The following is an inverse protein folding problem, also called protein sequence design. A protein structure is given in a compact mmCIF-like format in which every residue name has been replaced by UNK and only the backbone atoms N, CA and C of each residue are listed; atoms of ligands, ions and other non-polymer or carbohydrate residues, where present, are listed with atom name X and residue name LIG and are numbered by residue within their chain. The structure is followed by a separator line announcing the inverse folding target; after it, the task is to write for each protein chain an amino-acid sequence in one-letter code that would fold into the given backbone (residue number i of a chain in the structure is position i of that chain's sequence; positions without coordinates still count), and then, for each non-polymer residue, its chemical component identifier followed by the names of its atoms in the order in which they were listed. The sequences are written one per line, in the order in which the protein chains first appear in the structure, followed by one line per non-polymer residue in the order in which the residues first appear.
data_IF_540267572551
#
_entry.id   IF_540267572551
#
_cell.length_a   1.000
_cell.length_b   1.000
_cell.length_c   1.000
_cell.angle_alpha   90.00
_cell.angle_beta   90.00
_cell.angle_gamma   90.00
#
_symmetry.space_group_name_H-M   'P 1'
#
loop_
_entity.id
_entity.type
_entity.pdbx_description
1 polymer ?
#
# COMPACT_ATOMS: atom_id res chain seq x y z
N UNK A 1 15.31 -3.46 -1.65
CA UNK A 1 14.73 -5.03 -2.03
C UNK A 1 14.89 -4.72 -3.37
N UNK A 2 14.71 -6.43 -3.96
CA UNK A 2 15.09 -6.51 -5.24
C UNK A 2 13.24 -6.56 -5.25
N UNK A 3 12.91 -5.18 -6.08
CA UNK A 3 11.18 -5.45 -6.16
C UNK A 3 10.94 -6.30 -7.56
N UNK A 4 11.42 -7.36 -7.81
CA UNK A 4 11.47 -8.15 -8.81
C UNK A 4 10.85 -9.43 -8.33
N UNK A 5 10.91 -9.49 -6.93
CA UNK A 5 9.55 -10.49 -6.45
C UNK A 5 8.52 -10.17 -5.27
N UNK A 6 7.98 -9.46 -5.79
CA UNK A 6 6.71 -8.96 -5.55
C UNK A 6 5.94 -9.41 -6.23
N UNK A 7 5.11 -10.88 -5.46
CA UNK A 7 4.02 -11.14 -6.22
C UNK A 7 2.25 -10.60 -5.55
N UNK A 8 2.47 -9.60 -4.90
CA UNK A 8 1.03 -9.39 -4.08
C UNK A 8 1.46 -7.62 -4.18
N UNK A 9 0.42 -7.19 -4.24
CA UNK A 9 0.49 -5.67 -4.16
C UNK A 9 -1.09 -5.18 -3.68
N UNK A 10 -0.99 -4.48 -2.87
CA UNK A 10 -2.63 -3.29 -2.86
C UNK A 10 -3.31 -2.59 -3.74
N UNK A 11 -4.13 -3.05 -4.36
CA UNK A 11 -5.40 -1.72 -5.32
C UNK A 11 -5.57 -0.71 -4.39
N UNK A 12 -5.75 0.27 -4.40
CA UNK A 12 -6.71 1.05 -3.53
C UNK A 12 -7.11 2.11 -5.01
N UNK A 13 -8.09 1.92 -5.26
CA UNK A 13 -9.41 3.14 -6.26
C UNK A 13 -10.36 4.16 -5.30
N UNK A 14 -10.31 5.00 -5.72
CA UNK A 14 -10.80 6.42 -5.35
C UNK A 14 -11.44 6.78 -5.87
N UNK A 15 -12.51 7.47 -5.69
CA UNK A 15 -13.64 8.80 -6.34
C UNK A 15 -12.56 9.99 -6.64
N UNK A 16 -12.62 10.67 -7.57
CA UNK A 16 -12.02 11.64 -7.49
C UNK A 16 -13.37 12.80 -7.96
N UNK A 17 -12.69 13.95 -8.58
CA UNK A 17 -13.89 15.27 -9.06
C UNK A 17 -14.73 14.49 -9.97
N UNK A 18 -16.20 14.40 -9.85
CA UNK A 18 -16.97 13.97 -10.75
C UNK A 18 -18.28 12.96 -9.77
N UNK A 19 -18.33 13.54 -8.86
CA UNK A 19 -19.32 13.02 -7.84
C UNK A 19 -19.94 11.74 -7.59
N UNK A 20 -21.13 11.13 -8.37
CA UNK A 20 -21.69 9.80 -8.87
C UNK A 20 -21.22 9.18 -9.40
N UNK A 21 -20.92 10.22 -10.98
CA UNK A 21 -19.87 9.44 -11.98
C UNK A 21 -18.87 8.97 -11.35
N UNK A 22 -18.01 9.88 -10.74
CA UNK A 22 -16.55 9.68 -10.23
C UNK A 22 -16.71 8.18 -9.54
N UNK A 23 -17.66 7.80 -9.14
CA UNK A 23 -17.82 6.68 -8.04
C UNK A 23 -17.98 5.43 -8.88
N UNK A 24 -19.26 5.95 -9.97
CA UNK A 24 -19.05 4.70 -11.30
C UNK A 24 -18.28 4.26 -11.95
N UNK A 25 -17.49 5.40 -12.45
CA UNK A 25 -16.24 4.82 -12.87
C UNK A 25 -15.15 4.53 -12.44
N UNK A 26 -14.96 4.62 -10.42
CA UNK A 26 -13.99 3.98 -9.70
C UNK A 26 -14.39 2.37 -9.73
N UNK A 27 -15.74 2.14 -9.60
CA UNK A 27 -16.67 0.79 -10.01
C UNK A 27 -15.92 -0.29 -11.77
N UNK A 28 -15.98 0.96 -12.29
CA UNK A 28 -15.66 0.24 -14.00
C UNK A 28 -14.08 -0.17 -13.76
N UNK A 29 -13.46 0.75 -13.26
CA UNK A 29 -12.13 0.63 -13.08
C UNK A 29 -11.96 -1.06 -12.20
N UNK A 30 -12.19 -0.75 -11.19
CA UNK A 30 -12.26 -1.87 -10.05
C UNK A 30 -12.30 -3.56 -10.99
N UNK A 31 -13.45 -3.37 -11.47
CA UNK A 31 -14.25 -4.49 -12.61
C UNK A 31 -13.45 -4.78 -13.43
N UNK A 32 -12.71 -3.35 -14.23
CA UNK A 32 -11.46 -4.11 -15.02
C UNK A 32 -10.08 -4.54 -14.62
N UNK A 33 -9.89 -4.14 -13.53
CA UNK A 33 -8.61 -4.79 -12.92
C UNK A 33 -8.95 -6.65 -12.27
N UNK A 34 -9.96 -6.49 -12.23
CA UNK A 34 -10.85 -7.81 -11.30
C UNK A 34 -10.92 -8.86 -12.80
N UNK A 35 -11.36 -8.85 -13.89
CA UNK A 35 -11.08 -9.28 -15.11
C UNK A 35 -9.96 -9.57 -15.61
N UNK A 36 -8.96 -8.61 -14.81
CA UNK A 36 -7.62 -8.66 -15.80
C UNK A 36 -6.81 -9.29 -15.05
N UNK A 37 -6.63 -9.87 -13.24
CA UNK A 37 -6.34 -9.92 -12.88
C UNK A 37 -6.75 -11.75 -12.92
N UNK A 38 -8.24 -12.17 -13.36
CA UNK A 38 -8.72 -14.01 -13.68
C UNK A 38 -7.89 -13.88 -14.98
N UNK A 39 -7.77 -12.50 -15.79
CA UNK A 39 -7.60 -13.66 -17.20
C UNK A 39 -6.16 -14.02 -17.14
N UNK A 40 -5.07 -13.49 -16.02
CA UNK A 40 -4.00 -13.55 -15.78
C UNK A 40 -3.69 -14.68 -14.92
N UNK A 41 -4.59 -15.20 -14.14
CA UNK A 41 -4.86 -16.42 -13.59
C UNK A 41 -4.02 -15.70 -11.92
N UNK A 42 -4.47 -14.48 -11.44
CA UNK A 42 -4.15 -14.20 -10.19
C UNK A 42 -5.24 -13.96 -9.15
N UNK A 43 -5.54 -13.99 -7.60
CA UNK A 43 -6.42 -13.78 -7.20
C UNK A 43 -6.86 -12.39 -6.95
N UNK A 44 -8.18 -12.01 -6.80
CA UNK A 44 -8.28 -11.04 -6.62
C UNK A 44 -9.49 -10.74 -5.06
N UNK A 45 -9.19 -10.00 -4.31
CA UNK A 45 -9.73 -10.10 -2.84
C UNK A 45 -10.52 -8.91 -2.66
N UNK A 46 -11.20 -8.39 -2.43
CA UNK A 46 -11.61 -6.97 -1.79
C UNK A 46 -11.78 -6.78 -0.41
N UNK A 47 -10.65 -5.97 0.45
CA UNK A 47 -10.15 -6.09 1.53
C UNK A 47 -11.18 -5.30 2.52
N UNK A 48 -11.38 -3.99 1.62
CA UNK A 48 -12.54 -3.07 2.11
C UNK A 48 -13.29 -2.27 0.94
N UNK A 49 -14.43 -1.88 1.08
CA UNK A 49 -14.69 -0.67 0.58
C UNK A 49 -15.87 -0.07 0.66
N UNK A 50 -15.86 1.36 0.21
CA UNK A 50 -16.90 2.29 0.20
C UNK A 50 -17.99 2.37 -0.97
N UNK A 51 -18.88 2.20 -0.50
CA UNK A 51 -20.15 1.96 -1.73
C UNK A 51 -21.08 3.48 -1.76
N UNK A 52 -21.19 3.75 -2.76
CA UNK A 52 -21.79 4.83 -3.33
C UNK A 52 -23.04 4.50 -3.51
N UNK A 53 -24.10 5.66 -2.93
CA UNK A 53 -25.52 5.34 -3.46
C UNK A 53 -26.02 4.90 -4.85
N UNK A 54 -24.84 5.79 -6.01
CA UNK A 54 -25.33 4.98 -7.30
C UNK A 54 -24.66 3.42 -7.79
N UNK A 55 -24.28 2.85 -6.56
CA UNK A 55 -23.70 1.35 -7.20
C UNK A 55 -22.33 1.82 -8.01
N UNK A 56 -21.87 2.25 -7.38
CA UNK A 56 -20.01 2.77 -7.73
C UNK A 56 -19.62 2.45 -6.14
N UNK A 57 -18.19 3.18 -6.33
CA UNK A 57 -17.28 2.82 -5.26
C UNK A 57 -16.69 4.36 -4.94
N UNK A 58 -17.23 5.10 -3.63
CA UNK A 58 -16.36 5.95 -3.12
C UNK A 58 -14.54 5.64 -2.95
N UNK A 59 -14.45 4.28 -2.04
CA UNK A 59 -13.09 4.07 -2.20
C UNK A 59 -13.18 2.34 -2.07
N UNK A 60 -12.39 1.90 -2.77
CA UNK A 60 -12.15 0.43 -2.75
C UNK A 60 -10.90 -0.12 -2.38
N UNK A 61 -10.47 -1.04 -1.78
CA UNK A 61 -9.26 -1.46 -1.21
C UNK A 61 -9.44 -3.00 -1.44
N UNK A 62 -8.48 -3.47 -2.67
CA UNK A 62 -8.35 -5.06 -2.89
C UNK A 62 -6.86 -5.07 -2.53
N UNK A 63 -6.62 -6.43 -2.27
CA UNK A 63 -5.44 -7.32 -2.29
C UNK A 63 -5.61 -8.50 -3.80
N UNK A 64 -4.39 -7.83 -4.74
CA UNK A 64 -4.13 -8.65 -6.00
C UNK A 64 -2.30 -9.71 -5.40
N UNK A 65 -3.26 -10.52 -6.18
CA UNK A 65 -1.69 -12.14 -5.73
C UNK A 65 -1.27 -12.95 -6.80
N UNK A 66 0.22 -13.04 -7.50
CA UNK A 66 0.07 -13.76 -8.35
C UNK A 66 1.32 -12.77 -8.97
N UNK A 67 2.53 -14.08 -9.62
CA UNK A 67 3.25 -13.85 -10.13
C UNK A 67 3.44 -12.60 -11.30
N UNK A 68 4.35 -11.55 -11.08
CA UNK A 68 4.52 -10.44 -11.92
C UNK A 68 3.86 -9.84 -11.95
N UNK A 69 2.66 -10.18 -10.31
CA UNK A 69 1.98 -8.85 -10.54
C UNK A 69 1.92 -6.96 -10.36
N UNK A 70 3.01 -6.99 -9.62
CA UNK A 70 3.68 -5.40 -9.46
C UNK A 70 4.12 -5.02 -10.47
N UNK A 71 4.75 -6.21 -11.39
CA UNK A 71 5.21 -5.51 -12.48
C UNK A 71 4.73 -4.86 -13.80
N UNK A 72 3.37 -5.70 -13.67
CA UNK A 72 2.42 -5.12 -14.62
C UNK A 72 1.67 -4.02 -14.14
N UNK A 73 0.84 -3.80 -12.98
CA UNK A 73 0.40 -2.91 -12.01
C UNK A 73 0.45 -1.25 -11.81
N UNK A 74 1.98 -1.94 -11.72
CA UNK A 74 2.82 -0.51 -11.44
C UNK A 74 2.74 0.57 -11.67
N UNK A 75 1.98 0.81 -13.25
CA UNK A 75 2.24 1.72 -14.16
C UNK A 75 0.50 2.22 -14.39
N UNK A 76 -0.29 1.66 -13.42
CA UNK A 76 -1.29 1.98 -13.22
C UNK A 76 -2.04 2.75 -12.06
N UNK A 77 -0.48 3.15 -11.88
CA UNK A 77 -0.69 4.57 -10.48
C UNK A 77 -0.90 5.83 -10.76
N UNK A 78 -1.82 6.17 -10.17
CA UNK A 78 -2.29 7.88 -10.88
C UNK A 78 -3.47 7.99 -10.74
N UNK A 79 -4.41 9.23 -11.65
CA UNK A 79 -5.72 10.19 -11.78
C UNK A 79 -5.70 9.40 -13.39
N UNK A 80 -7.08 8.97 -13.05
CA UNK A 80 -7.60 8.47 -14.65
C UNK A 80 -9.00 9.18 -14.47
N UNK A 81 -8.91 9.86 -15.81
CA UNK A 81 -10.12 10.61 -16.16
C UNK A 81 -11.09 10.21 -17.18
N UNK A 82 -12.06 10.14 -16.77
CA UNK A 82 -13.47 9.96 -17.99
C UNK A 82 -13.66 10.85 -18.23
N UNK A 83 -14.87 10.90 -19.86
CA UNK A 83 -15.05 11.79 -20.31
C UNK A 83 -15.98 10.85 -20.81
N UNK A 84 -17.77 11.10 -20.89
CA UNK A 84 -19.05 10.34 -21.11
C UNK A 84 -20.33 11.18 -20.43
N UNK A 85 -21.07 10.78 -21.33
CA UNK A 85 -22.66 10.78 -20.82
C UNK A 85 -23.06 10.45 -19.60
N UNK A 86 -22.95 10.32 -17.94
CA UNK A 86 -23.26 9.81 -16.96
C UNK A 86 -24.60 9.12 -16.76
N UNK A 87 -24.73 8.08 -16.59
CA UNK A 87 -25.80 7.26 -16.60
C UNK A 87 -26.82 8.47 -15.41
N UNK A 88 -26.38 9.21 -14.86
CA UNK A 88 -27.01 9.70 -14.02
C UNK A 88 -27.50 11.10 -14.36
N UNK A 89 -27.29 11.25 -15.76
CA UNK A 89 -27.23 12.69 -16.45
C UNK A 89 -28.61 12.17 -17.44
N UNK A 90 -29.26 13.47 -17.33
CA UNK A 90 -30.81 13.39 -18.58
C UNK A 90 -30.94 14.05 -19.61
N UNK A 91 -30.05 15.14 -19.99
CA UNK A 91 -29.65 16.31 -21.18
C UNK A 91 -28.22 15.54 -22.17
N UNK A 92 -27.59 14.43 -21.75
CA UNK A 92 -27.06 13.66 -22.96
C UNK A 92 -25.47 14.73 -22.80
N UNK A 93 -25.21 15.55 -21.34
CA UNK A 93 -24.08 16.29 -21.45
C UNK A 93 -22.73 15.44 -21.56
N UNK A 94 -21.61 16.03 -21.79
CA UNK A 94 -20.99 15.31 -21.85
C UNK A 94 -20.06 15.56 -20.17
N UNK A 95 -20.21 14.45 -19.36
CA UNK A 95 -19.05 15.41 -18.16
C UNK A 95 -17.46 14.58 -17.95
N UNK A 96 -16.91 15.51 -16.91
CA UNK A 96 -15.50 15.20 -16.92
C UNK A 96 -15.46 14.68 -15.54
N UNK A 97 -14.81 13.38 -15.54
CA UNK A 97 -14.73 12.85 -13.84
C UNK A 97 -13.39 12.36 -13.62
N UNK A 98 -13.17 11.87 -12.19
CA UNK A 98 -11.77 11.33 -12.34
C UNK A 98 -11.55 10.48 -11.47
N UNK A 99 -11.31 9.64 -10.97
CA UNK A 99 -10.57 8.68 -10.18
C UNK A 99 -9.22 8.37 -10.36
N UNK A 100 -8.79 8.30 -8.60
CA UNK A 100 -7.42 7.67 -8.80
C UNK A 100 -7.03 6.12 -8.41
N UNK A 101 -5.73 5.60 -8.62
CA UNK A 101 -5.70 4.36 -8.39
C UNK A 101 -4.27 4.62 -7.66
N UNK A 102 -3.85 3.74 -6.32
CA UNK A 102 -2.46 3.28 -6.26
C UNK A 102 -2.37 1.93 -6.04
N UNK A 103 -1.12 1.62 -6.55
CA UNK A 103 -0.54 0.19 -6.36
C UNK A 103 0.53 -0.10 -5.34
N UNK A 104 0.43 0.15 -4.28
CA UNK A 104 1.34 -0.56 -3.25
C UNK A 104 1.70 -1.92 -3.05
N UNK A 105 2.85 -2.00 -3.41
CA UNK A 105 3.60 -3.42 -3.07
C UNK A 105 3.52 -3.97 -1.44
N UNK A 106 2.48 -5.20 -1.06
CA UNK A 106 2.07 -5.25 -0.20
C UNK A 106 3.31 -5.89 0.05
N UNK A 107 3.66 -5.67 1.83
CA UNK A 107 5.04 -5.67 2.65
C UNK A 107 4.79 -6.87 3.89
N UNK A 108 5.05 -8.14 3.74
CA UNK A 108 4.76 -8.71 4.48
C UNK A 108 5.45 -8.39 5.58
N UNK A 109 4.79 -8.31 7.08
CA UNK A 109 5.20 -8.29 8.38
C UNK A 109 5.81 -8.86 8.62
N UNK A 110 8.06 -8.63 8.34
CA UNK A 110 8.97 -9.26 8.66
C UNK A 110 8.64 -9.68 10.52
N UNK A 111 8.91 -10.50 10.75
CA UNK A 111 9.25 -10.92 12.34
C UNK A 111 10.61 -9.96 12.59
N UNK A 112 10.62 -9.36 13.54
CA UNK A 112 11.75 -8.60 13.58
C UNK A 112 12.90 -9.62 14.76
N UNK A 113 13.74 -9.62 13.77
CA UNK A 113 15.26 -10.95 14.03
C UNK A 113 15.79 -9.86 14.86
N UNK A 114 15.80 -10.00 16.15
CA UNK A 114 16.80 -9.78 17.41
C UNK A 114 18.11 -10.36 17.19
N UNK A 115 19.48 -10.13 16.74
CA UNK A 115 20.78 -10.73 16.92
C UNK A 115 20.99 -10.66 17.86
N UNK A 116 22.24 -11.44 19.13
CA UNK A 116 22.34 -11.15 19.66
C UNK A 116 23.70 -10.31 20.08
N UNK A 117 24.75 -10.36 18.88
CA UNK A 117 25.45 -9.00 18.39
C UNK A 117 25.64 -7.89 19.13
N UNK A 118 24.42 -7.41 17.96
CA UNK A 118 23.29 -6.32 17.91
C UNK A 118 23.13 -5.46 19.69
N UNK A 119 23.12 -6.10 21.02
CA UNK A 119 22.93 -6.27 22.10
C UNK A 119 24.11 -5.89 22.60
N UNK A 120 24.10 -4.93 23.39
CA UNK A 120 24.61 -4.48 24.84
C UNK A 120 24.13 -5.19 25.92
N UNK A 121 24.16 -5.70 26.84
CA UNK A 121 23.45 -5.80 27.58
C UNK A 121 24.11 -5.48 29.03
N UNK A 122 23.81 -4.60 30.21
CA UNK A 122 24.63 -4.10 31.11
C UNK A 122 23.97 -4.65 32.43
N UNK A 123 24.30 -4.67 33.80
CA UNK A 123 23.70 -5.17 34.96
C UNK A 123 23.66 -4.18 35.76
N UNK A 124 22.94 -4.20 36.70
CA UNK A 124 22.82 -2.96 37.89
C UNK A 124 22.11 -3.70 39.28
N UNK A 125 22.57 -3.26 40.17
CA UNK A 125 21.68 -3.39 41.22
C UNK A 125 19.49 -2.91 41.22
N UNK A 126 18.83 -3.29 41.32
CA UNK A 126 17.26 -2.94 41.49
C UNK A 126 17.42 -2.14 42.70
N UNK A 127 17.44 -0.76 42.06
CA UNK A 127 17.09 0.45 43.02
C UNK A 127 15.65 0.47 43.61
N UNK A 128 15.73 0.35 44.98
CA UNK A 128 14.28 0.36 45.77
C UNK A 128 14.03 -0.04 47.13
N UNK A 129 13.50 0.61 47.56
CA UNK A 129 13.34 0.23 49.08
C UNK A 129 12.97 -1.42 49.24
N UNK A 130 14.30 -2.20 49.25
CA UNK A 130 13.98 -3.61 49.68
C UNK A 130 15.04 -4.01 50.50
N UNK A 131 14.75 -5.26 50.56
CA UNK A 131 15.73 -5.85 52.01
C UNK A 131 16.75 -6.80 51.99
N UNK A 132 17.95 -7.02 52.41
CA UNK A 132 19.25 -6.93 52.09
C UNK A 132 19.33 -7.47 50.29
N UNK A 133 19.24 -8.86 50.13
CA UNK A 133 18.63 -9.09 48.79
C UNK A 133 19.31 -8.02 47.24
N UNK A 134 18.62 -7.15 47.65
CA UNK A 134 18.12 -6.39 46.48
C UNK A 134 19.40 -5.19 46.65
N UNK A 135 19.93 -4.81 47.53
CA UNK A 135 21.22 -4.24 47.88
C UNK A 135 22.29 -5.14 47.82
N UNK A 136 22.74 -6.46 47.39
CA UNK A 136 23.43 -6.97 47.16
C UNK A 136 23.64 -7.94 45.56
N UNK A 137 22.63 -8.19 45.32
CA UNK A 137 22.54 -8.97 43.93
C UNK A 137 22.19 -8.10 42.83
N UNK A 138 23.08 -8.15 41.47
CA UNK A 138 22.70 -7.65 40.36
C UNK A 138 21.56 -7.76 39.68
N UNK A 139 20.30 -7.69 39.88
CA UNK A 139 19.27 -8.23 39.45
C UNK A 139 18.43 -7.17 38.01
N UNK A 140 18.99 -6.42 38.05
CA UNK A 140 18.45 -5.38 37.34
C UNK A 140 18.98 -5.32 35.61
N UNK A 141 18.48 -5.48 34.48
CA UNK A 141 19.26 -5.50 33.38
C UNK A 141 18.51 -4.28 32.23
N UNK A 142 20.00 -3.69 31.90
CA UNK A 142 19.60 -2.89 30.90
C UNK A 142 20.18 -3.28 29.49
N UNK A 143 19.30 -3.56 28.13
CA UNK A 143 19.94 -3.89 27.26
C UNK A 143 19.61 -2.57 26.09
N UNK A 144 21.19 -2.66 25.20
CA UNK A 144 21.00 -1.33 24.50
C UNK A 144 20.73 -2.31 23.02
N UNK A 145 20.07 -1.85 22.04
CA UNK A 145 20.41 -2.19 20.77
C UNK A 145 21.29 -1.38 20.15
N UNK A 146 22.30 -1.47 19.78
CA UNK A 146 23.43 -0.88 19.26
C UNK A 146 23.18 0.11 17.47
N UNK A 147 22.27 -1.19 16.89
CA UNK A 147 22.04 -0.19 15.47
C UNK A 147 20.70 0.91 15.53
N UNK A 148 19.73 1.27 16.71
CA UNK A 148 18.88 1.77 16.55
C UNK A 148 19.35 2.91 17.90
N UNK A 149 19.91 2.68 18.67
CA UNK A 149 20.46 3.16 20.07
C UNK A 149 19.32 2.89 20.72
N UNK A 150 18.37 2.19 21.24
CA UNK A 150 17.02 2.33 21.79
C UNK A 150 17.53 1.55 23.02
N UNK A 151 17.17 1.77 23.82
CA UNK A 151 17.95 1.24 25.74
C UNK A 151 15.89 0.97 26.22
N UNK A 152 16.02 -0.54 26.77
CA UNK A 152 15.42 -1.03 27.29
C UNK A 152 15.92 -1.18 28.75
N UNK A 153 15.31 -1.96 29.59
CA UNK A 153 15.71 -2.28 31.17
C UNK A 153 14.13 -2.79 31.36
N UNK A 154 14.52 -3.88 32.23
CA UNK A 154 13.54 -5.12 33.62
C UNK A 154 14.05 -4.82 35.12
N UNK A 155 13.26 -4.60 36.12
CA UNK A 155 14.05 -4.56 37.45
C UNK A 155 12.75 -5.33 38.44
N UNK A 156 12.05 -5.44 37.66
CA UNK A 156 10.44 -6.09 38.14
C UNK A 156 10.71 -7.31 39.17
N UNK A 157 11.27 -8.66 38.17
CA UNK A 157 11.64 -9.58 38.53
C UNK A 157 12.77 -10.25 39.47
N UNK A 158 12.65 -11.17 40.57
CA UNK A 158 14.02 -11.24 41.66
C UNK A 158 15.26 -11.89 41.03
N UNK A 159 15.31 -12.57 39.51
CA UNK A 159 16.39 -13.20 38.87
C UNK A 159 16.82 -12.32 37.60
N UNK A 160 18.15 -12.05 37.24
CA UNK A 160 18.77 -11.85 36.37
C UNK A 160 18.29 -12.48 34.93
N UNK A 161 17.90 -13.41 34.85
CA UNK A 161 17.51 -14.33 33.60
C UNK A 161 15.95 -13.82 33.07
N UNK A 162 15.23 -13.49 34.16
CA UNK A 162 13.40 -13.45 33.80
C UNK A 162 13.50 -12.15 33.65
N UNK A 163 14.11 -11.58 34.33
CA UNK A 163 14.48 -9.54 33.62
C UNK A 163 15.58 -9.57 32.15
N UNK A 164 16.03 -9.91 31.98
CA UNK A 164 16.53 -9.97 30.73
C UNK A 164 15.68 -10.92 29.58
N UNK A 165 14.81 -11.82 29.85
CA UNK A 165 13.97 -11.96 29.29
C UNK A 165 12.69 -11.31 28.85
N UNK A 166 12.21 -10.28 30.16
CA UNK A 166 11.38 -9.40 29.87
C UNK A 166 11.56 -8.02 29.32
N UNK A 167 13.14 -7.72 29.37
CA UNK A 167 14.04 -6.54 28.50
C UNK A 167 13.38 -6.66 27.28
N UNK A 168 14.35 -8.36 26.56
CA UNK A 168 14.08 -8.44 25.07
C UNK A 168 12.73 -8.57 25.02
N UNK A 169 11.74 -8.86 25.42
CA UNK A 169 10.53 -8.51 25.08
C UNK A 169 9.80 -7.65 24.75
N UNK A 170 10.27 -6.59 25.73
CA UNK A 170 10.05 -4.63 25.51
C UNK A 170 11.10 -4.00 24.22
N UNK A 171 11.91 -5.06 23.96
CA UNK A 171 12.84 -4.36 23.39
C UNK A 171 12.11 -4.88 21.34
N UNK A 172 11.62 -6.15 21.33
CA UNK A 172 11.27 -6.68 20.64
C UNK A 172 9.94 -5.82 20.14
N UNK A 173 8.73 -5.52 20.95
CA UNK A 173 8.00 -4.58 20.90
C UNK A 173 8.17 -3.76 19.82
N UNK A 174 9.32 -2.44 21.05
CA UNK A 174 9.68 -1.50 20.58
C UNK A 174 10.20 -1.02 19.27
N UNK A 175 11.06 -2.11 18.68
CA UNK A 175 11.51 -2.51 17.43
C UNK A 175 10.86 -2.79 16.13
N UNK A 176 9.70 -3.21 16.42
CA UNK A 176 8.43 -4.09 15.89
C UNK A 176 7.86 -2.49 15.55
N UNK A 177 7.36 -1.75 16.98
CA UNK A 177 6.53 -0.73 16.72
C UNK A 177 7.07 0.65 15.66
N UNK A 178 8.63 0.55 15.73
CA UNK A 178 9.42 1.32 15.39
C UNK A 178 9.34 1.19 14.09
N UNK A 179 9.52 0.04 13.28
CA UNK A 179 9.57 -0.68 12.23
C UNK A 179 8.41 -0.05 11.27
N UNK A 180 7.26 -0.58 12.48
CA UNK A 180 5.88 -0.79 11.65
C UNK A 180 5.64 1.22 11.33
N UNK A 181 6.08 2.23 12.43
CA UNK A 181 5.76 3.76 11.98
C UNK A 181 6.48 4.02 10.80
N UNK A 182 7.72 3.49 10.50
CA UNK A 182 8.73 3.56 9.60
C UNK A 182 8.15 3.13 8.00
N UNK A 183 7.63 2.21 8.44
CA UNK A 183 6.45 1.26 7.07
C UNK A 183 5.59 2.27 6.85
N UNK A 184 4.60 2.40 7.99
CA UNK A 184 3.75 3.07 7.42
C UNK A 184 3.96 4.69 6.98
N UNK A 185 5.15 5.40 7.45
CA UNK A 185 5.25 6.54 7.19
C UNK A 185 5.73 6.64 5.18
N UNK A 186 6.81 5.67 4.97
CA UNK A 186 7.07 5.31 3.55
C UNK A 186 5.75 4.82 2.54
N UNK A 187 4.87 3.75 3.25
CA UNK A 187 3.71 3.75 2.74
C UNK A 187 3.15 4.96 2.30
N UNK A 188 2.76 5.93 3.52
CA UNK A 188 1.81 6.76 3.00
C UNK A 188 2.62 8.23 2.41
N UNK A 189 4.12 7.89 2.30
CA UNK A 189 4.25 8.93 1.13
C UNK A 189 4.19 8.52 -0.17
N UNK A 190 4.03 6.60 -0.53
CA UNK A 190 4.32 6.34 -1.55
C UNK A 190 2.25 6.77 -2.24
N UNK A 191 1.97 6.33 -1.10
CA UNK A 191 0.31 6.52 -1.71
C UNK A 191 0.27 7.83 -2.40
N UNK A 192 0.80 8.99 -1.40
CA UNK A 192 0.28 10.80 -1.40
C UNK A 192 1.11 10.67 -2.83
N UNK A 193 2.37 10.43 -3.02
CA UNK A 193 2.55 10.35 -4.67
C UNK A 193 2.37 9.70 -5.75
N UNK A 194 1.23 8.53 -5.52
CA UNK A 194 0.91 8.00 -6.45
C UNK A 194 -0.63 8.78 -6.69
N UNK A 195 -1.28 9.18 -6.28
CA UNK A 195 -2.44 9.44 -5.98
C UNK A 195 -3.04 11.17 -6.48
N UNK A 196 -1.48 12.14 -5.54
CA UNK A 196 -1.98 13.36 -5.94
C UNK A 196 -2.96 13.73 -4.96
N UNK A 197 -3.68 14.93 -5.65
CA UNK A 197 -4.99 16.18 -5.53
C UNK A 197 -6.12 14.65 -5.75
N UNK A 198 -5.74 14.16 -7.17
CA UNK A 198 -7.35 13.28 -7.14
C UNK A 198 -7.85 14.38 -8.42
N UNK A 199 -7.05 15.72 -8.68
CA UNK A 199 -7.51 16.59 -9.70
C UNK A 199 -7.63 16.15 -11.37
N UNK A 200 -8.13 17.09 -11.86
CA UNK A 200 -8.43 16.68 -12.99
C UNK A 200 -6.89 17.04 -14.32
N UNK A 201 -5.85 18.29 -13.72
CA UNK A 201 -4.87 18.71 -14.20
C UNK A 201 -3.90 16.91 -14.25
N UNK A 202 -3.97 16.49 -12.79
CA UNK A 202 -2.63 15.45 -12.53
C UNK A 202 -3.17 14.17 -13.31
N UNK A 203 -3.96 13.84 -14.37
CA UNK A 203 -4.23 12.80 -15.61
C UNK A 203 -3.12 12.10 -15.91
N UNK A 204 -3.16 10.78 -15.55
CA UNK A 204 -1.99 10.28 -16.01
C UNK A 204 -2.75 9.38 -17.84
N UNK A 205 -4.15 8.82 -17.35
CA UNK A 205 -5.04 8.52 -18.63
C UNK A 205 -6.18 9.05 -18.30
N UNK A 206 -6.78 9.34 -19.62
CA UNK A 206 -8.42 9.79 -20.42
C UNK A 206 -8.72 8.96 -20.92
N UNK A 207 -9.80 8.57 -20.71
CA UNK A 207 -10.80 8.12 -21.05
C UNK A 207 -12.14 8.51 -22.05
N UNK A 208 -11.91 8.94 -23.07
CA UNK A 208 -13.21 9.45 -24.08
C UNK A 208 -13.33 8.39 -24.45
N UNK A 209 -15.11 8.19 -24.31
CA UNK A 209 -16.13 7.44 -24.74
C UNK A 209 -16.67 8.06 -26.09
N UNK A 210 -17.28 9.09 -26.03
CA UNK A 210 -17.62 9.80 -27.70
C UNK A 210 -16.50 9.75 -28.61
N UNK A 211 -15.42 9.58 -28.65
CA UNK A 211 -14.16 9.51 -29.20
C UNK A 211 -13.84 8.03 -29.27
N UNK A 212 -14.46 6.96 -28.62
CA UNK A 212 -13.58 5.71 -28.41
C UNK A 212 -12.55 5.17 -28.19
N UNK A 213 -11.41 6.88 -27.39
CA UNK A 213 -10.50 6.85 -27.10
C UNK A 213 -9.95 6.78 -25.29
N UNK A 214 -8.53 5.95 -25.47
CA UNK A 214 -8.09 5.71 -24.29
C UNK A 214 -6.96 6.59 -24.73
N UNK A 215 -6.39 7.60 -24.01
CA UNK A 215 -4.84 8.15 -24.28
C UNK A 215 -3.91 8.01 -22.90
N UNK A 216 -3.03 7.75 -22.84
CA UNK A 216 -1.78 7.50 -21.50
C UNK A 216 -0.84 8.80 -21.93
N UNK A 217 -1.39 9.86 -20.67
CA UNK A 217 -0.09 11.10 -21.19
C UNK A 217 1.34 11.05 -21.16
N UNK A 218 1.32 9.98 -20.58
CA UNK A 218 2.79 9.74 -19.95
C UNK A 218 3.86 9.27 -21.08
N UNK A 219 3.29 8.85 -22.23
CA UNK A 219 3.85 7.86 -23.43
C UNK A 219 3.33 8.05 -24.77
N UNK A 220 1.94 9.45 -24.22
CA UNK A 220 1.17 9.47 -25.41
C UNK A 220 0.76 8.71 -26.74
N UNK A 221 0.74 7.78 -26.62
CA UNK A 221 0.00 6.19 -27.33
C UNK A 221 -1.38 6.64 -26.54
N UNK A 222 -1.97 5.85 -27.80
CA UNK A 222 -3.71 6.05 -27.81
C UNK A 222 -4.21 4.56 -28.24
N UNK A 223 -5.14 4.04 -27.44
CA UNK A 223 -5.78 3.13 -28.05
C UNK A 223 -7.63 3.47 -28.10
N UNK A 224 -7.74 2.55 -28.82
CA UNK A 224 -9.57 2.18 -29.19
C UNK A 224 -10.30 1.07 -28.31
N UNK A 225 -11.32 1.18 -28.42
CA UNK A 225 -11.98 0.04 -27.92
C UNK A 225 -11.93 -0.01 -26.68
N UNK A 226 -12.65 1.09 -25.90
CA UNK A 226 -13.04 1.09 -24.56
C UNK A 226 -13.50 0.18 -23.59
N UNK A 227 -14.56 -0.02 -24.40
CA UNK A 227 -14.98 -1.39 -23.85
C UNK A 227 -14.45 -2.80 -23.31
N UNK A 228 -14.02 -2.92 -24.74
CA UNK A 228 -13.24 -3.98 -24.40
C UNK A 228 -12.15 -4.02 -23.90
N UNK A 229 -11.10 -3.28 -23.34
CA UNK A 229 -10.24 -2.32 -22.46
C UNK A 229 -10.93 -2.62 -21.01
N UNK A 230 -12.05 -2.07 -20.90
CA UNK A 230 -12.84 -2.30 -19.60
C UNK A 230 -13.44 -3.87 -18.97
N UNK A 231 -13.26 -4.21 -20.20
CA UNK A 231 -13.13 -6.11 -19.80
C UNK A 231 -12.12 -7.07 -19.37
N UNK A 232 -11.05 -6.13 -19.43
CA UNK A 232 -9.53 -6.41 -18.77
C UNK A 232 -8.90 -6.93 -19.60
N UNK A 233 -8.83 -6.71 -21.27
CA UNK A 233 -7.65 -6.50 -21.80
C UNK A 233 -7.14 -5.57 -22.11
N UNK A 234 -6.44 -5.82 -21.13
CA UNK A 234 -5.01 -4.20 -20.97
C UNK A 234 -3.85 -5.26 -21.61
N UNK A 235 -2.96 -6.27 -22.13
CA UNK A 235 -1.80 -6.70 -22.58
C UNK A 235 -1.53 -5.73 -23.42
N UNK A 236 -2.05 -5.01 -24.18
CA UNK A 236 -1.71 -3.62 -25.09
C UNK A 236 -1.30 -2.43 -25.05
N UNK A 237 -1.70 -2.35 -23.55
CA UNK A 237 -1.84 -1.21 -22.35
C UNK A 237 -0.10 -1.32 -21.47
N UNK A 238 -0.11 -2.56 -20.88
CA UNK A 238 0.52 -2.75 -20.55
C UNK A 238 2.11 -2.86 -20.83
N UNK A 239 1.90 -4.02 -22.29
CA UNK A 239 3.52 -3.75 -23.15
C UNK A 239 3.98 -2.93 -23.70
N UNK A 240 3.07 -1.75 -24.00
CA UNK A 240 3.55 -0.28 -24.15
C UNK A 240 4.26 0.01 -23.46
N UNK A 241 4.00 0.17 -22.19
CA UNK A 241 5.20 0.66 -21.00
C UNK A 241 6.46 -0.42 -20.64
N UNK A 242 6.30 -1.60 -20.94
CA UNK A 242 7.11 -2.35 -21.21
C UNK A 242 8.22 -2.28 -22.02
N UNK A 243 7.83 -2.21 -23.65
CA UNK A 243 9.00 -1.29 -24.89
C UNK A 243 9.67 0.26 -24.35
N UNK A 244 8.78 0.86 -23.74
CA UNK A 244 9.38 2.35 -23.46
C UNK A 244 10.29 2.02 -21.93
N UNK A 245 10.30 1.25 -21.15
CA UNK A 245 11.32 1.19 -20.27
C UNK A 245 12.65 0.57 -21.34
N UNK A 246 12.69 -0.05 -22.28
CA UNK A 246 13.88 -0.79 -22.57
C UNK A 246 14.62 0.26 -23.76
N UNK A 247 13.60 1.10 -24.05
CA UNK A 247 14.04 2.35 -24.86
C UNK A 247 14.87 2.96 -24.11
#
# INVERSE_FOLDING_TARGET
MDVSKVNKVILEIRAGAGGDEASLFAGDLARMYQKYAAKRGWSFSILDASESGAKGYKTLIAEVSGMGVYDALKQESGVHRVQRVPVTERQGRIHTSTASVAVLPAVEAKAVEVKESDLEVTFSRAGGPGGQNVNKVETAVRITHKPTGMVVGSREERSQHANREKAMEVLRAKLYEAKREQSVGSVSELRKSQIGSGERAEKIRTYNFPDDRITDHRIGKKWSNIENILQGNMDKIIAAFQEVKRA
#
